data_IF_578835789080
#
_entry.id   IF_578835789080
#
_cell.length_a   1.000
_cell.length_b   1.000
_cell.length_c   1.000
_cell.angle_alpha   90.00
_cell.angle_beta   90.00
_cell.angle_gamma   90.00
#
_symmetry.space_group_name_H-M   'P 1'
#
loop_
_entity.id
_entity.type
_entity.pdbx_description
1 polymer ?
#
# COMPACT_ATOMS: atom_id res chain seq x y z
N UNK A 1 26.18 -5.48 -37.70
CA UNK A 1 25.36 -6.14 -37.29
C UNK A 1 24.62 -5.48 -36.44
N UNK A 2 23.50 -5.79 -36.11
CA UNK A 2 22.44 -5.11 -35.20
C UNK A 2 23.22 -5.87 -33.80
N UNK A 3 22.82 -4.82 -32.58
CA UNK A 3 23.38 -5.38 -31.49
C UNK A 3 22.77 -6.36 -30.83
N UNK A 4 23.05 -7.58 -30.25
CA UNK A 4 21.97 -8.84 -29.74
C UNK A 4 21.13 -8.24 -29.05
N UNK A 5 21.27 -7.57 -28.60
CA UNK A 5 19.96 -6.71 -27.61
C UNK A 5 19.10 -6.53 -28.35
N UNK A 6 18.82 -6.09 -29.69
CA UNK A 6 18.01 -5.45 -30.84
C UNK A 6 17.73 -6.60 -31.76
N UNK A 7 18.77 -7.76 -31.75
CA UNK A 7 18.07 -8.67 -32.62
C UNK A 7 17.61 -10.30 -32.20
N UNK A 8 17.92 -10.56 -30.43
CA UNK A 8 17.90 -11.87 -30.22
C UNK A 8 15.97 -11.30 -29.25
N UNK A 9 15.23 -12.01 -29.83
CA UNK A 9 13.64 -12.18 -28.94
C UNK A 9 13.48 -11.58 -27.39
N UNK A 10 14.28 -11.95 -26.23
CA UNK A 10 14.51 -12.30 -24.79
C UNK A 10 14.89 -11.00 -25.25
N UNK A 11 16.04 -10.67 -25.40
CA UNK A 11 16.80 -9.49 -24.76
C UNK A 11 16.21 -7.89 -25.53
N UNK A 12 15.49 -8.34 -26.69
CA UNK A 12 14.34 -6.99 -27.12
C UNK A 12 13.63 -6.66 -26.24
N UNK A 13 12.84 -7.69 -25.74
CA UNK A 13 12.34 -7.34 -25.00
C UNK A 13 12.32 -6.19 -23.55
N UNK A 14 13.59 -6.68 -22.90
CA UNK A 14 14.38 -5.95 -21.51
C UNK A 14 14.84 -4.82 -22.42
N UNK A 15 15.38 -4.74 -23.99
CA UNK A 15 16.07 -3.81 -24.44
C UNK A 15 14.89 -2.97 -24.64
N UNK A 16 13.84 -2.68 -24.45
CA UNK A 16 12.67 -2.09 -24.95
C UNK A 16 12.00 -1.36 -23.65
N UNK A 17 11.84 -2.33 -23.16
CA UNK A 17 11.74 -2.69 -21.25
C UNK A 17 12.46 -1.52 -20.28
N UNK A 18 13.98 -1.73 -20.51
CA UNK A 18 14.81 -1.20 -19.48
C UNK A 18 15.64 -0.32 -20.16
N UNK A 19 16.26 -0.27 -21.33
CA UNK A 19 17.17 0.33 -21.81
C UNK A 19 16.63 1.80 -22.77
N UNK A 20 16.03 1.12 -23.97
CA UNK A 20 16.23 2.47 -25.30
C UNK A 20 14.33 2.64 -25.07
N UNK A 21 14.05 2.71 -23.29
CA UNK A 21 12.47 3.13 -23.01
C UNK A 21 12.57 4.23 -23.35
N UNK A 22 11.82 5.51 -24.03
CA UNK A 22 11.72 6.88 -24.14
C UNK A 22 10.77 7.45 -22.74
N UNK A 23 11.81 8.17 -22.13
CA UNK A 23 11.23 8.68 -21.07
C UNK A 23 11.22 10.12 -20.62
N UNK A 24 10.57 10.91 -20.03
CA UNK A 24 10.81 12.20 -20.14
C UNK A 24 11.95 12.91 -19.35
N UNK A 25 12.82 14.07 -20.04
CA UNK A 25 13.84 14.00 -19.22
C UNK A 25 13.83 14.60 -18.07
N UNK A 26 12.91 15.31 -17.84
CA UNK A 26 12.27 16.30 -16.40
C UNK A 26 12.34 15.17 -15.26
N UNK A 27 11.89 13.89 -15.64
CA UNK A 27 11.48 13.15 -13.83
C UNK A 27 12.14 13.78 -12.48
N UNK A 28 11.49 13.68 -11.79
CA UNK A 28 12.29 13.76 -10.62
C UNK A 28 12.42 12.73 -9.65
N UNK A 29 12.31 12.89 -8.24
CA UNK A 29 12.95 11.32 -7.17
C UNK A 29 11.45 11.03 -7.15
N UNK A 30 10.14 11.45 -7.30
CA UNK A 30 8.64 11.22 -7.31
C UNK A 30 8.42 10.08 -8.39
N UNK A 31 8.95 10.10 -9.36
CA UNK A 31 9.21 8.53 -9.66
C UNK A 31 9.84 7.70 -9.96
N UNK A 32 10.72 7.34 -9.17
CA UNK A 32 11.69 6.53 -8.46
C UNK A 32 10.90 5.30 -7.52
N UNK A 33 9.47 5.64 -6.69
CA UNK A 33 8.48 5.22 -6.06
C UNK A 33 8.28 4.14 -6.45
N UNK A 34 8.14 4.25 -8.30
CA UNK A 34 7.28 2.80 -8.84
C UNK A 34 8.62 1.78 -8.94
N UNK A 35 9.89 2.09 -9.32
CA UNK A 35 11.35 0.70 -9.42
C UNK A 35 11.58 0.23 -7.69
N UNK A 36 11.40 1.50 -6.76
CA UNK A 36 11.10 1.24 -5.83
C UNK A 36 9.95 0.45 -4.90
N UNK A 37 8.89 0.36 -5.19
CA UNK A 37 8.02 -0.98 -5.24
C UNK A 37 8.21 -2.27 -5.81
N UNK A 38 9.12 -2.10 -6.97
CA UNK A 38 9.28 -3.43 -7.19
C UNK A 38 10.44 -4.30 -7.00
N UNK A 39 11.45 -3.66 -6.17
CA UNK A 39 12.59 -3.92 -5.20
C UNK A 39 11.86 -4.25 -3.80
N UNK A 40 10.87 -3.63 -3.33
CA UNK A 40 10.08 -3.85 -1.92
C UNK A 40 9.74 -5.21 -2.07
N UNK A 41 9.04 -5.45 -3.65
CA UNK A 41 8.44 -7.36 -3.61
C UNK A 41 9.64 -7.87 -3.99
N UNK A 42 10.43 -8.02 -4.67
CA UNK A 42 11.88 -8.89 -4.67
C UNK A 42 12.00 -9.12 -3.52
N UNK A 43 12.98 -7.71 -2.30
CA UNK A 43 13.08 -8.21 -0.91
C UNK A 43 11.56 -9.34 0.01
N UNK A 44 10.42 -8.53 -0.01
CA UNK A 44 9.53 -9.50 0.62
C UNK A 44 9.24 -11.14 0.49
N UNK A 45 9.48 -11.14 -1.34
CA UNK A 45 9.21 -12.67 -1.69
C UNK A 45 10.84 -13.55 -1.49
N UNK A 46 12.07 -12.89 -1.38
CA UNK A 46 13.37 -13.58 -1.41
C UNK A 46 13.10 -13.74 0.11
N UNK A 47 13.02 -13.06 0.93
CA UNK A 47 13.00 -12.76 2.59
C UNK A 47 11.80 -13.74 3.15
N UNK A 48 10.77 -13.47 2.59
CA UNK A 48 9.21 -14.86 2.89
C UNK A 48 9.69 -16.11 2.42
N UNK A 49 10.26 -16.43 1.18
CA UNK A 49 10.46 -18.10 1.03
C UNK A 49 11.57 -18.79 2.21
N UNK A 50 12.49 -17.70 2.35
CA UNK A 50 13.41 -18.17 3.29
C UNK A 50 13.05 -18.36 4.64
N UNK A 51 12.33 -17.18 5.62
CA UNK A 51 11.03 -17.74 6.60
C UNK A 51 10.33 -18.62 6.08
N UNK A 52 9.94 -19.01 5.03
CA UNK A 52 8.62 -20.24 5.15
C UNK A 52 8.99 -21.47 5.02
N UNK A 53 10.64 -21.76 5.13
CA UNK A 53 11.23 -22.88 4.71
C UNK A 53 11.03 -23.51 6.68
N UNK A 54 11.28 -22.54 7.79
CA UNK A 54 11.18 -22.87 8.75
C UNK A 54 10.40 -22.07 9.95
N UNK A 55 8.84 -22.08 9.18
CA UNK A 55 7.39 -21.91 9.57
C UNK A 55 7.11 -22.79 9.94
N UNK A 56 5.83 -23.07 10.55
CA UNK A 56 5.00 -23.81 11.44
C UNK A 56 3.68 -23.26 11.20
N UNK A 57 2.96 -23.09 10.38
CA UNK A 57 1.49 -22.94 10.20
C UNK A 57 0.46 -24.08 11.11
N UNK A 58 0.79 -23.96 12.16
CA UNK A 58 0.21 -24.60 13.70
C UNK A 58 -0.15 -23.82 15.07
N UNK A 59 -1.05 -23.57 15.60
CA UNK A 59 -1.42 -22.83 16.49
C UNK A 59 -0.81 -22.68 17.74
N UNK A 60 -0.37 -24.38 17.72
CA UNK A 60 0.35 -24.37 18.97
C UNK A 60 2.26 -24.23 19.17
N UNK A 61 2.44 -24.21 17.18
CA UNK A 61 3.82 -24.16 17.34
C UNK A 61 4.42 -22.98 16.12
N UNK A 62 3.04 -22.09 15.83
CA UNK A 62 3.52 -20.99 14.99
C UNK A 62 4.70 -19.70 15.76
N UNK A 63 3.95 -19.39 16.93
CA UNK A 63 4.55 -18.53 17.45
C UNK A 63 6.20 -18.62 17.87
N UNK A 64 6.80 -20.36 18.57
CA UNK A 64 7.74 -20.32 19.12
C UNK A 64 8.45 -21.28 18.02
N UNK A 65 8.10 -21.26 16.23
CA UNK A 65 8.63 -21.37 15.06
C UNK A 65 9.33 -19.93 14.83
N UNK A 66 8.65 -18.79 14.64
CA UNK A 66 8.99 -17.53 15.23
C UNK A 66 10.32 -17.68 15.73
N UNK A 67 10.11 -17.59 17.19
CA UNK A 67 11.45 -17.43 18.01
C UNK A 67 12.20 -18.55 17.71
N UNK A 68 12.08 -19.49 17.22
CA UNK A 68 13.37 -20.86 16.44
C UNK A 68 14.01 -19.58 15.41
N UNK A 69 13.25 -19.11 14.24
CA UNK A 69 13.66 -18.38 13.46
C UNK A 69 14.36 -17.50 14.04
N UNK A 70 14.48 -16.68 14.56
CA UNK A 70 14.89 -15.33 15.52
C UNK A 70 16.29 -16.01 16.13
N UNK A 71 16.31 -17.09 17.06
CA UNK A 71 17.62 -17.48 17.83
C UNK A 71 18.12 -18.61 17.67
N UNK A 72 17.70 -19.62 16.12
CA UNK A 72 18.53 -20.46 15.98
C UNK A 72 19.39 -20.43 14.79
N UNK A 73 18.18 -20.37 13.82
CA UNK A 73 18.47 -19.99 12.55
C UNK A 73 19.43 -19.27 12.26
N UNK A 74 20.79 -19.96 11.05
CA UNK A 74 21.69 -18.87 10.88
C UNK A 74 21.42 -17.35 9.99
N UNK A 75 21.29 -16.00 10.78
CA UNK A 75 21.03 -14.75 10.32
C UNK A 75 19.32 -15.13 10.52
N UNK A 76 18.28 -15.88 10.74
CA UNK A 76 16.90 -15.77 10.80
C UNK A 76 16.54 -14.49 11.27
N UNK A 77 16.96 -14.50 12.46
CA UNK A 77 16.75 -12.68 13.54
C UNK A 77 16.63 -11.44 12.36
N UNK A 78 17.39 -11.56 11.34
CA UNK A 78 17.98 -10.60 10.31
C UNK A 78 16.21 -10.17 8.89
N UNK A 79 16.41 -11.85 8.63
CA UNK A 79 15.61 -12.15 7.69
C UNK A 79 14.18 -11.78 8.23
N UNK A 80 13.78 -12.22 8.93
CA UNK A 80 12.90 -11.77 9.93
C UNK A 80 12.49 -10.30 10.04
N UNK A 81 13.41 -9.36 10.49
CA UNK A 81 13.50 -8.56 10.96
C UNK A 81 13.30 -7.30 9.40
N UNK A 82 13.93 -7.79 8.19
CA UNK A 82 14.00 -7.40 6.87
C UNK A 82 12.78 -7.63 6.20
N UNK A 83 11.88 -8.41 6.61
CA UNK A 83 10.55 -9.09 6.49
C UNK A 83 9.37 -8.15 6.73
N UNK A 84 9.19 -8.09 8.27
CA UNK A 84 8.60 -7.09 9.07
C UNK A 84 8.53 -5.50 8.86
N UNK A 85 9.37 -5.31 8.97
CA UNK A 85 9.95 -3.71 8.15
C UNK A 85 10.14 -3.86 6.78
N UNK A 86 10.37 -4.00 5.93
CA UNK A 86 10.38 -4.07 4.47
C UNK A 86 8.48 -4.07 4.09
N UNK A 87 7.39 -4.64 5.14
CA UNK A 87 6.40 -4.11 4.81
C UNK A 87 6.05 -2.64 4.57
N UNK A 88 6.76 -2.48 6.44
CA UNK A 88 6.69 -1.26 6.69
C UNK A 88 7.06 0.07 5.56
N UNK A 89 8.13 -0.20 4.42
CA UNK A 89 8.67 0.36 3.68
C UNK A 89 7.82 0.53 2.17
N UNK A 90 7.37 -0.89 2.13
CA UNK A 90 6.06 -1.53 0.94
C UNK A 90 5.34 0.05 1.25
N UNK A 91 4.78 -0.35 2.01
CA UNK A 91 3.36 0.85 2.53
C UNK A 91 4.31 2.37 2.45
N UNK A 92 5.14 2.70 2.62
CA UNK A 92 5.27 3.92 2.52
C UNK A 92 6.17 4.46 0.84
N UNK A 93 6.13 3.33 0.12
CA UNK A 93 6.39 3.75 -1.00
C UNK A 93 5.19 3.76 -1.60
N UNK A 94 4.11 2.66 -1.65
CA UNK A 94 3.17 2.72 -2.10
C UNK A 94 2.36 4.31 -1.79
N UNK A 95 2.46 4.32 -0.48
CA UNK A 95 1.41 5.78 -0.25
C UNK A 95 2.61 7.34 -1.13
N UNK A 96 3.79 7.36 -1.34
CA UNK A 96 4.30 8.18 -2.00
C UNK A 96 3.97 7.96 -3.30
N UNK A 97 4.22 6.66 -3.93
CA UNK A 97 3.89 6.45 -5.07
C UNK A 97 2.28 6.91 -5.39
N UNK A 98 1.31 6.60 -4.87
CA UNK A 98 -0.01 7.14 -5.08
C UNK A 98 0.08 8.86 -4.74
N UNK A 99 0.58 9.29 -3.91
CA UNK A 99 0.40 10.47 -3.70
C UNK A 99 0.94 11.37 -4.81
N UNK A 100 1.99 10.83 -5.57
CA UNK A 100 2.79 11.68 -6.45
C UNK A 100 1.76 11.63 -7.92
N UNK A 101 0.96 10.30 -7.93
CA UNK A 101 0.16 10.17 -8.79
C UNK A 101 -1.06 11.51 -8.97
N UNK A 102 -1.68 11.26 -7.44
CA UNK A 102 -2.53 12.36 -7.52
C UNK A 102 -2.64 13.89 -7.56
N UNK A 103 -1.01 13.95 -7.41
CA UNK A 103 -0.36 15.48 -7.49
C UNK A 103 -0.34 15.60 -8.74
N UNK A 104 0.47 15.08 -9.70
CA UNK A 104 1.27 15.34 -11.23
C UNK A 104 -0.17 14.80 -12.08
N UNK A 105 -1.30 14.13 -11.87
CA UNK A 105 -2.16 13.53 -12.29
C UNK A 105 -2.28 13.11 -13.25
N UNK A 106 -1.34 11.69 -12.95
CA UNK A 106 -0.95 10.27 -13.10
C UNK A 106 -1.92 9.13 -13.66
N UNK A 107 -3.38 9.47 -12.24
CA UNK A 107 -4.74 8.87 -12.55
C UNK A 107 -5.42 9.50 -14.20
N UNK A 108 -4.87 10.07 -14.76
CA UNK A 108 -5.39 10.20 -15.85
C UNK A 108 -5.02 9.07 -16.71
N UNK A 109 -4.12 8.15 -16.63
CA UNK A 109 -3.94 6.68 -17.59
C UNK A 109 -4.38 5.81 -16.74
N UNK A 110 -6.03 5.88 -16.89
CA UNK A 110 -6.94 5.01 -16.29
C UNK A 110 -6.60 3.41 -16.28
N UNK A 111 -6.27 2.61 -16.76
CA UNK A 111 -5.60 1.65 -17.50
C UNK A 111 -4.65 1.19 -16.35
N UNK A 112 -3.72 2.41 -16.10
CA UNK A 112 -2.45 2.29 -15.13
C UNK A 112 -2.90 2.04 -13.71
N UNK A 113 -3.73 2.76 -13.83
CA UNK A 113 -4.17 3.64 -11.99
C UNK A 113 -5.00 2.92 -11.65
N UNK A 114 -5.91 2.27 -12.27
CA UNK A 114 -7.12 1.15 -12.28
C UNK A 114 -5.97 -0.28 -11.45
N UNK A 115 -5.32 -0.70 -11.97
CA UNK A 115 -4.58 -1.71 -12.12
C UNK A 115 -3.81 -1.54 -10.78
N UNK A 116 -3.64 -0.43 -10.20
CA UNK A 116 -2.41 0.16 -8.96
C UNK A 116 -3.28 0.07 -8.11
N UNK A 117 -4.76 0.34 -8.08
CA UNK A 117 -5.77 0.37 -6.93
C UNK A 117 -5.79 -0.68 -6.65
N UNK A 118 -6.06 -1.95 -7.42
CA UNK A 118 -6.22 -3.59 -7.38
C UNK A 118 -5.02 -3.85 -6.44
N UNK A 119 -3.81 -3.75 -7.16
CA UNK A 119 -2.60 -3.89 -6.79
C UNK A 119 -1.95 -3.30 -5.09
N UNK A 120 -2.69 -2.10 -4.71
CA UNK A 120 -3.09 -1.75 -3.56
C UNK A 120 -3.93 -2.59 -2.61
N UNK A 121 -5.32 -2.91 -3.02
CA UNK A 121 -6.05 -4.10 -2.11
C UNK A 121 -4.87 -5.37 -1.99
N UNK A 122 -4.06 -6.23 -2.87
CA UNK A 122 -3.90 -7.23 -2.77
C UNK A 122 -2.64 -7.53 -1.81
N UNK A 123 -2.12 -6.02 -2.01
CA UNK A 123 -0.60 -5.82 -1.21
C UNK A 123 -1.40 -5.86 0.59
N UNK A 124 -2.19 -4.75 0.22
CA UNK A 124 -3.15 -4.89 2.03
C UNK A 124 -3.56 -6.37 2.51
N UNK A 125 -4.42 -7.29 1.50
CA UNK A 125 -4.77 -8.26 1.48
C UNK A 125 -3.27 -9.28 2.56
N UNK A 126 -2.52 -9.33 1.85
CA UNK A 126 -1.41 -9.51 1.49
C UNK A 126 -0.09 -9.66 3.06
N UNK A 127 -0.27 -8.34 3.76
CA UNK A 127 0.08 -8.03 4.84
C UNK A 127 -0.87 -8.37 5.74
N UNK A 128 -2.03 -8.06 6.02
CA UNK A 128 -2.95 -8.20 6.79
C UNK A 128 -2.59 -9.68 7.20
N UNK A 129 -3.11 -10.77 6.42
CA UNK A 129 -2.75 -12.22 6.50
C UNK A 129 -1.31 -12.52 6.82
N UNK A 130 -0.31 -11.91 6.78
CA UNK A 130 0.84 -12.16 6.73
C UNK A 130 1.35 -11.62 8.44
N UNK A 131 0.32 -10.91 8.87
CA UNK A 131 0.40 -10.55 10.13
C UNK A 131 0.04 -11.69 11.50
N UNK A 132 -0.96 -11.53 10.72
CA UNK A 132 -1.61 -13.03 11.97
C UNK A 132 -0.42 -14.37 11.97
N UNK A 133 0.00 -14.54 11.29
CA UNK A 133 1.00 -15.55 10.87
C UNK A 133 2.02 -15.97 12.28
N UNK A 134 2.52 -15.08 13.23
CA UNK A 134 3.25 -14.85 14.01
C UNK A 134 2.86 -15.72 15.21
N UNK A 135 1.25 -15.28 14.90
CA UNK A 135 0.20 -16.33 16.06
C UNK A 135 0.80 -15.55 17.74
N UNK A 136 0.70 -13.86 17.77
CA UNK A 136 0.85 -13.01 18.67
C UNK A 136 -0.38 -12.72 18.85
N UNK A 137 -0.36 -11.77 20.40
CA UNK A 137 -1.77 -11.29 20.66
C UNK A 137 -2.11 -10.31 20.08
N UNK A 138 -1.75 -9.62 18.92
CA UNK A 138 -2.35 -8.84 18.43
C UNK A 138 -2.33 -9.26 16.95
N UNK A 139 -1.91 -10.09 16.49
CA UNK A 139 -1.99 -11.56 15.40
C UNK A 139 -3.89 -12.08 15.50
N UNK A 140 -3.73 -12.67 16.90
CA UNK A 140 -4.82 -13.33 17.36
C UNK A 140 -5.94 -12.35 17.20
N UNK A 141 -6.50 -11.21 17.88
CA UNK A 141 -7.10 -10.56 17.86
C UNK A 141 -7.21 -9.69 17.38
N UNK A 142 -6.40 -8.83 16.13
CA UNK A 142 -6.32 -8.08 15.02
C UNK A 142 -7.23 -9.03 14.24
N UNK A 143 -6.90 -11.07 13.77
CA UNK A 143 -7.97 -11.63 12.93
C UNK A 143 -9.16 -11.29 13.18
N UNK A 144 -9.18 -11.71 14.46
CA UNK A 144 -10.86 -11.97 15.62
C UNK A 144 -11.46 -10.42 14.80
N UNK A 145 -11.26 -9.14 15.13
CA UNK A 145 -11.84 -8.12 15.01
C UNK A 145 -12.18 -8.09 13.34
N UNK A 146 -10.81 -7.79 12.82
CA UNK A 146 -10.68 -7.62 11.49
C UNK A 146 -12.06 -8.69 10.67
N UNK A 147 -11.90 -10.07 10.36
CA UNK A 147 -12.51 -10.56 9.87
C UNK A 147 -14.03 -10.67 10.37
N UNK A 148 -14.21 -10.31 11.47
CA UNK A 148 -15.68 -10.11 11.88
C UNK A 148 -16.36 -9.17 12.03
N UNK A 149 -15.58 -8.26 10.89
CA UNK A 149 -16.20 -6.91 10.24
C UNK A 149 -17.50 -7.55 9.19
N UNK A 150 -16.82 -8.81 8.58
CA UNK A 150 -17.62 -8.94 7.09
C UNK A 150 -18.91 -9.62 7.93
N UNK A 151 -19.44 -10.15 9.49
CA UNK A 151 -20.34 -10.12 9.28
C UNK A 151 -21.57 -8.96 9.61
N UNK A 152 -21.22 -8.12 9.27
CA UNK A 152 -22.38 -6.47 8.64
C UNK A 152 -22.67 -6.83 7.73
N UNK A 153 -22.17 -7.73 6.75
CA UNK A 153 -22.93 -7.89 5.45
C UNK A 153 -24.88 -8.41 5.71
N UNK A 154 -25.64 -7.60 5.25
CA UNK A 154 -26.89 -8.61 5.51
C UNK A 154 -26.78 -9.62 4.74
N UNK A 155 -27.58 -10.53 5.60
CA UNK A 155 -28.15 -12.26 5.19
C UNK A 155 -26.37 -13.13 5.41
N UNK A 156 -25.78 -12.75 4.92
CA UNK A 156 -24.95 -13.76 4.39
C UNK A 156 -23.65 -13.58 5.25
N UNK A 157 -23.30 -12.54 6.18
CA UNK A 157 -22.12 -11.85 6.89
C UNK A 157 -21.69 -13.13 8.12
N UNK A 158 -22.47 -13.32 8.61
CA UNK A 158 -22.43 -14.74 9.53
C UNK A 158 -21.93 -15.87 8.91
N UNK A 159 -22.53 -16.38 7.82
CA UNK A 159 -21.72 -17.37 7.42
C UNK A 159 -20.40 -17.46 6.79
N UNK A 160 -19.87 -15.56 6.08
CA UNK A 160 -18.74 -15.46 5.37
C UNK A 160 -17.96 -15.67 6.47
N UNK A 161 -17.99 -14.93 7.97
CA UNK A 161 -17.12 -15.20 8.51
C UNK A 161 -16.51 -16.65 9.37
N UNK A 162 -17.61 -17.30 9.55
CA UNK A 162 -17.82 -18.44 9.92
C UNK A 162 -16.51 -19.55 8.96
N UNK A 163 -16.91 -19.40 7.14
CA UNK A 163 -16.17 -19.91 6.42
C UNK A 163 -15.09 -19.27 6.42
N UNK A 164 -14.32 -17.87 6.39
CA UNK A 164 -13.08 -17.51 6.46
C UNK A 164 -12.39 -18.29 7.51
N UNK A 165 -12.73 -17.91 8.88
CA UNK A 165 -12.53 -18.76 9.98
C UNK A 165 -12.36 -20.48 10.13
N UNK A 166 -12.99 -21.25 9.06
CA UNK A 166 -13.26 -22.94 9.06
C UNK A 166 -13.62 -22.89 10.26
N UNK A 167 -14.75 -22.43 11.00
CA UNK A 167 -15.22 -22.70 12.54
C UNK A 167 -15.81 -22.25 12.87
N UNK A 168 -16.11 -21.81 14.62
CA UNK A 168 -17.10 -20.66 15.07
C UNK A 168 -15.74 -19.82 15.76
N UNK A 169 -15.00 -19.88 15.64
CA UNK A 169 -13.59 -18.94 15.95
C UNK A 169 -12.37 -18.94 15.08
N UNK A 170 -11.67 -17.79 14.89
CA UNK A 170 -9.96 -18.07 14.75
C UNK A 170 -9.29 -18.78 15.87
N UNK A 171 -8.79 -20.04 14.76
CA UNK A 171 -7.92 -20.99 15.41
C UNK A 171 -7.36 -21.84 14.51
N UNK A 172 -6.46 -22.66 14.24
CA UNK A 172 -5.77 -23.80 13.64
C UNK A 172 -6.09 -23.14 12.35
N UNK A 173 -7.36 -23.73 11.71
CA UNK A 173 -7.88 -23.67 10.58
C UNK A 173 -7.56 -22.11 9.47
N UNK A 174 -7.63 -21.06 10.90
CA UNK A 174 -7.61 -19.92 9.97
C UNK A 174 -6.27 -19.62 9.45
N UNK A 175 -5.63 -19.65 10.83
CA UNK A 175 -3.99 -19.66 10.86
C UNK A 175 -3.48 -20.49 9.36
N UNK A 176 -3.69 -21.87 8.98
CA UNK A 176 -3.31 -22.28 7.84
C UNK A 176 -3.70 -21.96 6.76
N UNK A 177 -4.88 -21.04 6.41
CA UNK A 177 -5.95 -20.75 5.77
C UNK A 177 -4.78 -19.59 5.26
N UNK A 178 -4.37 -18.37 6.41
CA UNK A 178 -3.75 -17.21 5.82
C UNK A 178 -2.20 -17.52 5.20
N UNK A 179 -1.85 -18.47 6.30
CA UNK A 179 -0.65 -18.94 5.13
C UNK A 179 -0.92 -19.51 4.12
N UNK A 180 -1.57 -20.15 3.35
CA UNK A 180 -1.79 -20.36 2.43
C UNK A 180 -1.64 -19.19 1.28
N UNK A 181 -3.04 -18.39 1.85
CA UNK A 181 -3.36 -16.86 0.98
C UNK A 181 -1.68 -16.24 1.17
N UNK A 182 -1.14 -15.87 2.51
CA UNK A 182 0.25 -14.75 2.21
C UNK A 182 1.05 -15.83 1.42
N UNK A 183 1.24 -17.02 1.20
CA UNK A 183 2.18 -17.58 0.31
C UNK A 183 2.10 -16.88 -1.44
N UNK A 184 0.93 -17.50 -1.52
CA UNK A 184 0.47 -17.24 -3.32
C UNK A 184 0.10 -15.85 -3.55
N UNK A 185 -0.67 -14.86 -2.80
CA UNK A 185 -0.56 -13.59 -3.12
C UNK A 185 0.47 -12.62 -3.48
N UNK A 186 1.66 -12.96 -3.17
CA UNK A 186 3.04 -12.16 -3.33
C UNK A 186 3.21 -11.98 -5.10
N UNK A 187 2.88 -13.91 -5.23
CA UNK A 187 2.84 -14.53 -6.91
C UNK A 187 2.15 -13.26 -7.73
N UNK A 188 0.85 -13.38 -7.07
CA UNK A 188 -0.48 -12.63 -7.93
C UNK A 188 -0.14 -11.02 -7.95
N UNK A 189 0.74 -10.68 -6.87
CA UNK A 189 0.82 -9.38 -6.93
C UNK A 189 1.63 -8.87 -8.33
N UNK A 190 2.87 -9.94 -8.01
CA UNK A 190 3.99 -9.83 -9.18
C UNK A 190 3.60 -10.02 -11.06
N UNK A 191 2.38 -11.13 -10.80
CA UNK A 191 1.62 -10.96 -12.43
C UNK A 191 0.74 -9.82 -12.78
N UNK A 192 0.14 -9.23 -11.43
CA UNK A 192 -0.54 -7.90 -11.50
C UNK A 192 0.33 -6.45 -11.80
N UNK A 193 1.77 -6.71 -11.53
CA UNK A 193 2.67 -5.45 -11.48
C UNK A 193 3.28 -5.60 -12.59
N UNK A 194 3.50 -6.66 -13.47
CA UNK A 194 3.56 -6.71 -15.07
C UNK A 194 2.55 -6.38 -15.86
N UNK A 195 1.19 -6.31 -15.46
CA UNK A 195 -0.39 -5.36 -16.06
C UNK A 195 -0.07 -4.72 -16.03
N UNK A 196 0.20 -4.00 -14.85
CA UNK A 196 0.37 -2.27 -14.58
C UNK A 196 1.82 -1.75 -15.23
N UNK A 197 2.70 -2.34 -15.47
CA UNK A 197 3.75 -2.13 -16.54
C UNK A 197 3.06 -1.69 -17.63
N UNK A 198 2.61 -3.06 -18.20
CA UNK A 198 2.13 -3.51 -19.71
C UNK A 198 1.20 -2.09 -19.62
N UNK A 199 0.35 -1.25 -19.12
CA UNK A 199 -0.54 -0.27 -19.43
C UNK A 199 0.90 0.74 -19.49
N UNK A 200 1.18 1.27 -18.85
CA UNK A 200 2.21 2.56 -17.91
C UNK A 200 3.25 2.40 -19.76
N UNK A 201 3.65 1.44 -20.12
CA UNK A 201 4.84 1.37 -21.28
C UNK A 201 3.93 1.42 -22.75
N UNK A 202 2.08 1.38 -22.99
CA UNK A 202 1.64 1.92 -23.69
C UNK A 202 1.27 2.96 -24.11
N UNK A 203 1.45 3.98 -22.95
CA UNK A 203 1.10 5.48 -22.81
C UNK A 203 2.29 6.10 -22.14
N UNK A 204 3.72 5.60 -21.64
CA UNK A 204 4.79 5.99 -21.39
C UNK A 204 4.54 7.08 -19.98
N UNK A 205 5.61 7.30 -19.12
CA UNK A 205 5.26 7.79 -17.84
C UNK A 205 4.30 9.26 -17.97
N UNK A 206 4.11 9.97 -17.48
CA UNK A 206 3.71 11.00 -16.72
C UNK A 206 5.00 11.88 -16.36
N UNK A 207 5.21 13.68 -16.66
CA UNK A 207 6.01 14.16 -16.02
C UNK A 207 5.78 15.25 -14.81
N UNK A 208 6.41 16.25 -14.18
CA UNK A 208 5.96 16.83 -13.11
C UNK A 208 5.40 18.11 -14.12
N UNK A 209 5.35 18.54 -15.33
CA UNK A 209 4.16 19.57 -15.49
C UNK A 209 2.82 18.82 -16.24
N UNK A 210 3.00 17.91 -16.66
CA UNK A 210 1.60 17.28 -16.44
C UNK A 210 1.17 17.37 -18.62
N UNK A 211 2.71 18.56 -19.12
CA UNK A 211 1.93 18.75 -20.44
C UNK A 211 3.12 17.45 -21.30
N UNK A 212 2.44 17.27 -22.79
CA UNK A 212 3.06 16.44 -23.28
C UNK A 212 4.45 16.53 -23.55
N UNK A 213 5.47 15.56 -23.30
CA UNK A 213 7.06 15.79 -23.53
C UNK A 213 7.37 15.31 -24.97
N UNK A 214 6.66 14.40 -25.63
CA UNK A 214 7.07 13.69 -26.70
C UNK A 214 8.65 13.84 -27.57
N UNK A 215 8.53 15.73 -27.81
CA UNK A 215 10.25 16.36 -28.55
C UNK A 215 10.71 15.99 -27.44
N UNK A 216 11.06 16.27 -26.06
CA UNK A 216 12.10 15.82 -24.93
C UNK A 216 12.22 14.85 -23.79
N UNK A 217 12.52 13.58 -24.76
CA UNK A 217 12.49 12.19 -23.88
C UNK A 217 13.60 11.54 -24.31
N UNK A 218 14.27 11.10 -23.27
CA UNK A 218 16.22 10.77 -22.88
C UNK A 218 15.54 8.84 -22.59
N UNK A 219 16.41 8.15 -23.31
CA UNK A 219 16.54 6.54 -23.06
C UNK A 219 16.38 6.64 -22.01
N UNK A 220 15.38 4.92 -20.83
CA UNK A 220 15.90 5.02 -20.12
C UNK A 220 17.42 5.08 -19.36
N UNK A 221 18.40 3.72 -19.90
CA UNK A 221 19.66 3.69 -19.71
C UNK A 221 20.31 4.72 -20.43
N UNK A 222 20.84 5.26 -19.89
CA UNK A 222 21.41 5.51 -18.09
C UNK A 222 21.20 6.15 -17.44
N UNK A 223 19.95 7.54 -17.98
CA UNK A 223 19.70 8.48 -17.24
C UNK A 223 18.94 8.16 -15.81
N UNK A 224 17.76 7.04 -16.16
CA UNK A 224 17.28 6.51 -15.03
C UNK A 224 17.47 5.41 -14.24
N UNK A 225 18.41 4.73 -15.22
CA UNK A 225 19.09 3.12 -14.29
C UNK A 225 19.78 3.59 -13.46
N UNK A 226 20.61 4.96 -13.47
CA UNK A 226 21.36 5.25 -12.47
C UNK A 226 20.74 6.03 -11.00
N UNK A 227 19.78 6.91 -11.75
CA UNK A 227 18.88 7.01 -10.60
C UNK A 227 18.19 6.26 -9.76
N UNK A 228 17.65 5.26 -10.66
CA UNK A 228 17.12 4.06 -9.75
C UNK A 228 17.98 3.70 -8.73
N UNK A 229 19.44 3.10 -9.05
CA UNK A 229 20.58 2.62 -8.34
C UNK A 229 20.95 3.38 -6.93
N UNK A 230 20.56 4.91 -7.83
CA UNK A 230 20.45 5.70 -6.30
C UNK A 230 19.50 5.03 -4.91
N UNK A 231 18.15 5.23 -5.42
CA UNK A 231 17.01 5.07 -5.03
C UNK A 231 16.89 4.07 -4.24
N UNK A 232 17.52 2.68 -5.11
CA UNK A 232 17.96 1.87 -4.44
C UNK A 232 18.58 1.71 -3.09
N UNK A 233 19.70 2.00 -3.37
CA UNK A 233 20.82 2.38 -1.94
C UNK A 233 20.21 3.02 -0.87
N UNK A 234 19.56 3.82 -1.02
CA UNK A 234 19.53 5.28 -0.15
C UNK A 234 17.65 3.86 0.71
N UNK A 235 17.33 3.76 -0.04
CA UNK A 235 15.65 2.85 0.62
C UNK A 235 16.51 1.38 1.49
N UNK A 236 17.54 0.74 0.74
CA UNK A 236 18.18 -0.95 1.40
C UNK A 236 19.23 0.00 2.43
N UNK A 237 19.92 1.10 2.44
CA UNK A 237 20.20 1.46 3.37
C UNK A 237 19.53 1.74 4.68
N UNK A 238 18.64 2.26 4.21
CA UNK A 238 17.31 2.74 5.76
C UNK A 238 16.67 1.83 6.10
N UNK A 239 16.56 0.47 5.60
CA UNK A 239 15.46 -0.99 5.81
C UNK A 239 16.96 -1.51 6.34
N UNK A 240 17.90 -1.74 6.02
CA UNK A 240 19.08 -2.39 6.57
C UNK A 240 19.27 -1.62 8.63
N UNK A 241 19.59 -0.04 8.05
CA UNK A 241 19.36 0.53 9.61
C UNK A 241 18.59 0.01 10.36
N UNK A 242 17.17 0.21 9.80
CA UNK A 242 16.19 0.34 10.62
C UNK A 242 15.88 -1.46 11.37
N UNK A 243 16.28 -2.15 10.89
CA UNK A 243 16.35 -3.54 10.60
C UNK A 243 17.33 -3.75 11.68
N UNK A 244 18.49 -3.52 11.68
CA UNK A 244 19.69 -3.64 12.56
C UNK A 244 19.47 -3.26 13.77
N UNK A 245 19.53 -1.36 13.93
CA UNK A 245 19.51 -0.94 15.38
C UNK A 245 17.71 -0.93 15.97
N UNK A 246 17.31 -0.60 15.35
CA UNK A 246 15.86 -0.10 15.87
C UNK A 246 14.63 -1.31 15.40
N UNK A 247 14.45 -2.91 15.06
CA UNK A 247 13.93 -3.81 14.59
C UNK A 247 12.20 -3.32 14.71
N UNK A 248 11.89 -3.00 16.15
CA UNK A 248 10.96 -3.00 17.04
C UNK A 248 10.12 -1.81 16.77
N UNK A 249 10.68 -0.71 16.14
CA UNK A 249 10.64 0.37 16.17
C UNK A 249 8.69 0.83 15.97
N UNK A 250 8.52 0.22 14.59
CA UNK A 250 6.90 0.37 14.33
C UNK A 250 6.29 -0.92 14.40
N UNK A 251 6.67 -1.71 15.43
CA UNK A 251 5.74 -2.59 15.51
C UNK A 251 5.04 -2.76 16.63
N UNK A 252 3.92 -3.59 17.34
CA UNK A 252 3.22 -3.39 18.61
C UNK A 252 3.88 -3.98 19.54
N UNK A 253 4.35 -4.01 20.74
CA UNK A 253 5.07 -4.61 21.45
C UNK A 253 4.19 -5.90 22.33
N UNK A 254 2.86 -6.11 22.18
CA UNK A 254 2.01 -6.80 22.76
C UNK A 254 1.74 -8.34 21.73
N UNK A 255 2.27 -7.80 20.75
CA UNK A 255 2.57 -8.69 19.43
C UNK A 255 3.48 -10.02 19.76
N UNK A 256 4.72 -9.49 20.38
CA UNK A 256 5.91 -10.62 21.18
C UNK A 256 4.90 -11.60 22.64
N UNK A 257 4.02 -11.12 22.90
CA UNK A 257 3.40 -12.53 23.47
C UNK A 257 2.27 -13.29 22.82
N UNK A 258 2.76 -14.77 23.39
CA UNK A 258 1.87 -15.76 22.49
C UNK A 258 0.14 -15.45 22.38
N UNK A 259 -0.13 -15.45 21.67
CA UNK A 259 -1.81 -15.99 21.59
C UNK A 259 -2.29 -16.28 22.65
N UNK A 260 -3.93 -15.81 22.94
CA UNK A 260 -4.13 -15.98 24.27
C UNK A 260 -5.47 -15.09 24.32
N UNK A 261 -6.73 -16.46 23.58
CA UNK A 261 -7.73 -16.65 23.28
C UNK A 261 -8.79 -15.83 24.48
N UNK A 262 -8.36 -15.93 25.81
CA UNK A 262 -9.13 -15.81 27.35
C UNK A 262 -8.57 -13.86 27.76
N UNK A 263 -7.55 -13.23 27.32
CA UNK A 263 -7.36 -12.50 27.22
C UNK A 263 -6.60 -11.37 26.26
N UNK A 264 -7.97 -10.35 26.02
CA UNK A 264 -8.67 -9.66 25.28
C UNK A 264 -7.51 -8.11 25.79
N UNK A 265 -6.22 -7.44 25.01
CA UNK A 265 -5.74 -6.66 24.88
C UNK A 265 -6.06 -5.43 25.24
N UNK A 266 -5.51 -4.68 25.64
CA UNK A 266 -6.41 -2.74 26.07
C UNK A 266 -6.72 -2.67 24.63
N UNK A 267 -5.81 -2.69 23.88
CA UNK A 267 -5.89 -1.70 22.89
C UNK A 267 -5.16 -2.77 21.70
N UNK A 268 -6.30 -2.94 20.60
CA UNK A 268 -6.51 -3.96 19.69
C UNK A 268 -6.37 -2.84 18.45
N UNK A 269 -5.22 -2.62 18.03
CA UNK A 269 -4.97 -1.99 16.90
C UNK A 269 -4.60 -2.51 15.51
N UNK A 270 -4.35 -2.21 14.03
CA UNK A 270 -3.50 -2.77 12.93
C UNK A 270 -2.37 -2.23 13.18
N UNK A 271 -1.49 -2.45 12.06
CA UNK A 271 -0.20 -2.06 12.04
C UNK A 271 -0.52 -0.23 11.18
N UNK A 272 0.51 0.48 11.76
CA UNK A 272 0.54 1.69 11.24
C UNK A 272 -0.31 2.36 9.67
N UNK A 273 0.30 1.35 8.81
CA UNK A 273 -0.35 2.05 7.46
C UNK A 273 -1.77 1.77 7.26
N UNK A 274 -2.31 0.90 8.09
CA UNK A 274 -3.89 0.97 8.54
C UNK A 274 -4.98 2.00 8.83
N UNK A 275 -4.17 2.23 9.87
CA UNK A 275 -4.95 3.35 11.13
C UNK A 275 -5.77 4.63 9.98
N UNK A 276 -5.62 5.30 9.07
CA UNK A 276 -6.14 5.64 8.67
C UNK A 276 -7.73 5.30 8.10
N UNK A 277 -7.44 4.72 7.46
CA UNK A 277 -8.62 3.31 7.13
C UNK A 277 -9.22 2.98 8.79
N UNK A 278 -9.21 2.63 9.27
CA UNK A 278 -9.28 2.07 10.39
C UNK A 278 -9.90 2.99 11.94
N UNK A 279 -9.28 4.55 11.59
CA UNK A 279 -10.07 5.85 12.27
C UNK A 279 -11.16 6.03 10.98
N UNK A 280 -11.32 5.95 10.60
CA UNK A 280 -12.93 6.35 9.30
C UNK A 280 -13.59 5.39 9.81
N UNK A 281 -13.24 3.65 9.55
CA UNK A 281 -14.03 2.47 9.89
C UNK A 281 -14.70 3.21 11.91
N UNK A 282 -14.01 3.56 12.79
CA UNK A 282 -14.41 3.67 13.77
C UNK A 282 -15.25 5.01 14.27
N UNK A 283 -15.02 6.09 13.23
CA UNK A 283 -15.62 6.99 13.03
C UNK A 283 -17.04 7.16 13.17
N UNK A 284 -17.98 5.97 12.58
CA UNK A 284 -19.13 5.71 12.56
C UNK A 284 -19.73 4.90 13.23
N UNK A 285 -20.94 4.93 13.83
CA UNK A 285 -21.11 4.29 15.27
C UNK A 285 -21.79 3.06 14.18
N UNK A 286 -21.75 3.16 13.38
CA UNK A 286 -23.24 1.70 12.37
C UNK A 286 -21.79 0.53 11.98
N UNK A 287 -22.04 -0.61 12.76
CA UNK A 287 -21.10 -1.84 11.54
C UNK A 287 -20.89 -1.70 10.50
N UNK A 288 -22.16 -1.83 9.31
CA UNK A 288 -22.12 -1.86 8.02
C UNK A 288 -21.66 -0.48 7.74
N UNK A 289 -21.92 0.67 8.27
CA UNK A 289 -21.68 1.98 7.54
C UNK A 289 -20.23 2.53 7.88
N UNK A 290 -19.72 2.05 9.55
CA UNK A 290 -17.89 1.80 9.37
C UNK A 290 -17.79 1.19 8.17
N UNK A 291 -17.61 -0.17 7.72
CA UNK A 291 -17.41 -1.10 6.66
C UNK A 291 -17.34 -0.50 5.52
N UNK A 292 -18.52 0.00 4.93
CA UNK A 292 -18.43 0.56 4.02
C UNK A 292 -18.06 1.59 3.77
N UNK A 293 -17.52 3.02 5.25
CA UNK A 293 -17.28 3.85 4.75
C UNK A 293 -14.86 3.59 4.52
N UNK A 294 -15.10 2.29 5.65
CA UNK A 294 -13.37 1.88 5.27
C UNK A 294 -13.18 1.59 3.66
N UNK A 295 -14.06 0.63 3.07
CA UNK A 295 -14.27 0.39 1.78
C UNK A 295 -13.74 1.55 0.98
N UNK A 296 -14.71 2.04 0.81
CA UNK A 296 -14.84 3.44 0.15
C UNK A 296 -13.61 4.16 0.29
N UNK A 297 -13.01 4.19 1.81
CA UNK A 297 -11.64 5.01 1.41
C UNK A 297 -10.34 4.69 0.48
N UNK A 298 -10.43 3.75 0.23
CA UNK A 298 -9.75 2.79 -1.13
C UNK A 298 -11.08 3.21 -2.19
N UNK A 299 -11.83 2.63 -2.17
CA UNK A 299 -12.84 2.71 -3.27
C UNK A 299 -12.60 3.80 -4.37
N UNK A 300 -12.70 5.02 -3.54
CA UNK A 300 -12.37 6.65 -4.05
C UNK A 300 -11.32 6.93 -4.84
N UNK A 301 -10.23 6.17 -4.76
CA UNK A 301 -8.96 5.96 -5.85
C UNK A 301 -9.84 5.87 -7.45
N UNK A 302 -10.33 4.97 -7.52
CA UNK A 302 -11.05 4.48 -8.42
C UNK A 302 -12.12 6.06 -9.58
N UNK A 303 -12.81 6.82 -8.71
CA UNK A 303 -13.36 7.73 -9.11
C UNK A 303 -12.33 9.04 -9.31
N UNK A 304 -11.11 8.75 -9.07
CA UNK A 304 -10.13 10.06 -9.51
C UNK A 304 -9.87 10.35 -11.04
N UNK A 305 -10.04 9.59 -11.92
CA UNK A 305 -10.24 9.69 -13.45
C UNK A 305 -11.29 10.84 -13.42
N UNK A 306 -12.67 10.40 -13.32
CA UNK A 306 -14.18 10.63 -13.12
C UNK A 306 -14.44 12.44 -12.82
N UNK A 307 -13.36 12.48 -11.16
CA UNK A 307 -13.62 13.73 -10.48
C UNK A 307 -12.91 14.81 -10.96
N UNK A 308 -12.22 14.72 -11.83
CA UNK A 308 -10.80 15.28 -12.46
C UNK A 308 -11.75 16.33 -13.48
N UNK A 309 -11.89 17.93 -12.94
CA UNK A 309 -12.61 18.71 -14.22
C UNK A 309 -11.76 19.64 -14.62
N UNK A 310 -10.59 19.71 -14.19
CA UNK A 310 -9.48 20.84 -14.35
C UNK A 310 -9.17 20.12 -16.11
N UNK A 311 -8.43 21.44 -16.94
CA UNK A 311 -7.83 21.24 -18.12
C UNK A 311 -6.18 21.28 -17.86
N UNK A 312 -6.03 21.53 -16.89
CA UNK A 312 -4.52 21.29 -16.24
C UNK A 312 -4.42 20.46 -15.53
N UNK A 313 -3.60 18.58 -16.00
CA UNK A 313 -3.18 17.99 -15.47
C UNK A 313 -2.25 18.16 -14.03
N UNK A 314 -1.14 18.81 -14.14
CA UNK A 314 -0.75 18.85 -12.80
C UNK A 314 -1.21 19.79 -12.10
N UNK A 315 -1.06 19.76 -10.79
CA UNK A 315 -1.39 20.59 -9.43
C UNK A 315 -0.14 21.76 -9.38
N UNK A 316 0.83 21.35 -10.52
CA UNK A 316 1.94 22.64 -10.57
C UNK A 316 1.41 24.04 -10.90
N UNK A 317 0.33 24.24 -12.04
CA UNK A 317 -0.22 25.42 -12.65
C UNK A 317 -1.48 24.85 -11.80
N UNK A 318 -2.10 24.56 -10.36
CA UNK A 318 -3.16 24.21 -9.77
C UNK A 318 -3.08 25.55 -8.31
N UNK A 319 -3.12 26.45 -8.28
CA UNK A 319 -2.97 26.95 -6.75
C UNK A 319 -3.49 26.46 -5.78
N UNK A 320 -4.88 26.64 -6.31
CA UNK A 320 -6.41 26.28 -5.36
C UNK A 320 -6.48 25.11 -4.74
N UNK A 321 -6.17 24.36 -5.90
CA UNK A 321 -6.29 22.53 -6.02
C UNK A 321 -5.06 22.20 -5.02
N UNK A 322 -3.76 22.68 -5.02
CA UNK A 322 -2.72 22.56 -4.14
C UNK A 322 -3.00 22.80 -3.13
N UNK A 323 -3.74 23.25 -2.51
CA UNK A 323 -3.96 23.72 -1.31
C UNK A 323 -4.88 22.64 -0.51
N UNK A 324 -5.66 22.07 -1.59
CA UNK A 324 -6.55 20.81 -0.68
C UNK A 324 -6.12 19.82 -0.77
N UNK A 325 -5.09 19.54 -1.61
CA UNK A 325 -4.03 18.56 -1.37
C UNK A 325 -3.49 18.27 -0.56
N UNK A 326 -2.63 19.34 -0.41
CA UNK A 326 -1.55 19.57 0.96
C UNK A 326 -2.98 19.29 2.34
N UNK A 327 -4.15 20.16 2.47
CA UNK A 327 -5.26 19.77 3.41
C UNK A 327 -5.48 18.62 3.43
N UNK A 328 -5.95 17.49 2.31
CA UNK A 328 -5.68 15.82 2.55
C UNK A 328 -4.83 15.39 2.80
N UNK A 329 -3.36 15.80 2.53
CA UNK A 329 -2.52 14.90 3.12
C UNK A 329 -2.19 15.05 4.85
N UNK A 330 -2.39 16.06 5.10
CA UNK A 330 -1.79 16.09 6.47
C UNK A 330 -3.79 15.74 7.46
N UNK A 331 -4.67 15.74 6.79
CA UNK A 331 -5.74 15.08 7.64
C UNK A 331 -6.23 13.47 7.51
N UNK A 332 -5.21 12.66 6.62
CA UNK A 332 -4.70 11.88 6.24
C UNK A 332 -3.54 11.40 7.38
N UNK A 333 -2.71 12.19 7.57
CA UNK A 333 -1.70 11.82 9.12
C UNK A 333 -2.46 12.11 10.10
N UNK A 334 -3.53 13.07 10.20
CA UNK A 334 -4.31 13.01 11.54
C UNK A 334 -5.60 11.54 11.92
N UNK A 335 -5.56 11.13 10.63
CA UNK A 335 -6.41 9.94 10.67
C UNK A 335 -6.04 8.57 11.07
N UNK A 336 -4.43 9.25 10.65
CA UNK A 336 -3.81 7.81 11.37
C UNK A 336 -3.43 7.90 12.50
N UNK A 337 -2.98 9.14 13.06
CA UNK A 337 -2.74 9.28 14.66
C UNK A 337 -3.79 9.20 15.37
N UNK A 338 -5.57 9.27 14.47
CA UNK A 338 -6.45 8.79 15.41
C UNK A 338 -6.91 7.58 15.08
N UNK A 339 -6.53 6.63 14.36
CA UNK A 339 -6.52 5.55 14.37
C UNK A 339 -5.40 4.27 15.68
N UNK A 340 -4.03 5.19 15.72
CA UNK A 340 -3.94 4.73 17.23
C UNK A 340 -4.16 5.06 18.55
N UNK A 341 -5.23 6.05 18.50
CA UNK A 341 -5.74 6.42 19.97
C UNK A 341 -7.42 6.13 20.47
N UNK A 342 -7.10 5.75 21.57
CA UNK A 342 -8.30 5.67 22.27
C UNK A 342 -9.88 5.79 21.90
N UNK A 343 -11.03 4.79 21.82
CA UNK A 343 -12.26 5.28 21.24
C UNK A 343 -13.09 6.40 22.45
N UNK A 344 -12.53 7.28 22.38
CA UNK A 344 -12.90 8.65 24.15
C UNK A 344 -12.75 9.94 23.45
N UNK A 345 -13.25 11.04 23.87
CA UNK A 345 -13.26 12.45 23.60
C UNK A 345 -11.62 12.80 24.06
N UNK A 346 -10.97 13.39 23.07
CA UNK A 346 -11.47 14.21 21.84
C UNK A 346 -11.50 13.60 20.49
N UNK A 347 -11.10 12.30 21.23
CA UNK A 347 -10.20 11.57 19.93
C UNK A 347 -11.64 10.85 18.52
N UNK A 348 -12.94 10.54 19.59
CA UNK A 348 -13.82 10.10 18.72
C UNK A 348 -14.81 11.27 17.74
N UNK A 349 -14.80 13.04 18.36
CA UNK A 349 -15.37 13.96 17.81
C UNK A 349 -13.61 14.24 16.35
N UNK A 350 -12.62 14.28 16.90
CA UNK A 350 -12.01 14.80 15.80
C UNK A 350 -11.87 13.45 14.67
N UNK A 351 -11.68 12.19 15.04
CA UNK A 351 -12.00 10.77 14.39
C UNK A 351 -12.76 11.53 13.07
N UNK A 352 -14.35 12.15 13.49
CA UNK A 352 -15.47 11.99 12.55
C UNK A 352 -15.39 13.10 12.14
N UNK A 353 -15.08 14.38 12.32
CA UNK A 353 -14.75 15.90 11.44
C UNK A 353 -13.48 15.72 10.46
N UNK A 354 -12.59 14.66 10.80
CA UNK A 354 -11.40 14.43 9.78
C UNK A 354 -11.68 13.35 8.79
N UNK A 355 -12.99 12.37 9.35
CA UNK A 355 -13.08 11.37 8.38
C UNK A 355 -14.39 11.45 7.55
N UNK A 356 -15.15 12.99 7.75
CA UNK A 356 -15.80 13.68 7.11
C UNK A 356 -15.00 14.42 5.79
N UNK A 357 -13.92 15.29 6.61
CA UNK A 357 -13.01 16.09 5.53
C UNK A 357 -12.45 15.07 4.51
N UNK A 358 -12.09 13.71 4.99
CA UNK A 358 -11.40 12.86 3.94
C UNK A 358 -12.55 13.03 2.45
N UNK A 359 -13.85 12.71 2.63
CA UNK A 359 -14.63 12.51 1.73
C UNK A 359 -14.50 13.47 1.00
N UNK A 360 -15.26 14.87 2.00
CA UNK A 360 -15.14 16.22 1.30
C UNK A 360 -14.72 17.03 0.42
N UNK A 361 -13.05 16.80 0.88
CA UNK A 361 -11.98 16.48 -0.21
C UNK A 361 -12.21 16.04 -1.93
N UNK A 362 -11.89 14.66 -1.84
CA UNK A 362 -12.46 13.89 -2.86
C UNK A 362 -13.85 14.23 -3.64
N UNK A 363 -14.50 14.14 -2.86
CA UNK A 363 -16.29 14.34 -3.50
C UNK A 363 -16.29 15.64 -4.39
N UNK A 364 -16.03 16.43 -3.29
CA UNK A 364 -16.65 17.87 -3.78
C UNK A 364 -15.36 18.98 -3.93
N UNK A 365 -14.62 19.21 -2.92
CA UNK A 365 -13.83 20.33 -3.36
C UNK A 365 -12.58 20.06 -4.61
N UNK A 366 -11.97 18.96 -5.02
CA UNK A 366 -11.09 18.79 -6.05
C UNK A 366 -11.94 19.36 -7.21
N UNK A 367 -13.56 18.17 -7.64
CA UNK A 367 -13.89 18.80 -8.67
C UNK A 367 -14.80 20.17 -8.79
N UNK A 368 -14.86 20.96 -7.75
CA UNK A 368 -15.32 22.31 -7.75
C UNK A 368 -14.10 23.56 -7.87
N UNK A 369 -12.81 22.65 -7.11
CA UNK A 369 -11.60 23.55 -7.24
C UNK A 369 -10.99 23.62 -8.78
N UNK A 370 -11.11 22.68 -9.51
CA UNK A 370 -10.39 21.85 -11.05
C UNK A 370 -11.74 22.84 -11.80
N UNK A 371 -12.65 23.25 -11.77
CA UNK A 371 -13.97 23.80 -12.54
C UNK A 371 -13.20 25.56 -11.82
N UNK A 372 -13.22 26.03 -10.79
CA UNK A 372 -12.98 27.15 -10.53
C UNK A 372 -11.64 27.60 -11.44
N UNK A 373 -10.62 26.92 -11.07
CA UNK A 373 -9.77 27.41 -11.33
C UNK A 373 -9.55 27.01 -13.06
N UNK A 374 -10.18 26.73 -13.82
CA UNK A 374 -10.69 26.80 -15.19
C UNK A 374 -10.62 28.48 -15.81
N UNK A 375 -12.03 28.59 -14.84
CA UNK A 375 -12.62 30.14 -15.13
C UNK A 375 -11.57 30.96 -14.90
N UNK A 376 -10.91 30.93 -13.70
CA UNK A 376 -9.98 31.77 -13.38
C UNK A 376 -8.51 32.22 -14.22
N UNK A 377 -8.00 30.82 -14.60
CA UNK A 377 -7.22 30.90 -15.88
C UNK A 377 -8.21 31.38 -17.44
N UNK A 378 -9.34 31.59 -17.43
CA UNK A 378 -9.44 31.75 -18.65
C UNK A 378 -9.48 30.76 -19.45
N UNK A 379 -9.22 29.62 -19.13
CA UNK A 379 -9.45 28.58 -20.36
C UNK A 379 -10.89 28.22 -20.89
N UNK A 380 -11.26 28.82 -21.52
CA UNK A 380 -12.40 28.17 -22.30
C UNK A 380 -12.03 26.94 -22.84
N UNK A 381 -14.04 26.28 -22.82
CA UNK A 381 -13.85 25.28 -23.61
C UNK A 381 -13.51 24.61 -24.60
#
# INVERSE_FOLDING_TARGET
>A
MAPARKSHPILKIINYAFIDLPAPANLSSWWNFGSLLGLCLIIQIATGLFLAMHYTADTSMAFSSIAHICRDVNNGWLLRNLHANGASFFFICIYLHIGRGLYYGSFLFMETWNVGVILLFLVMATAFVGYVLPWGQMSFWGATVITNLLSAAPYIGTDLVQWIWGGFSVDNATLTRFFSFHFILPFIIAGASMIHLLFLHQTGSSNPTGLNQNLDKVPFHSYFSYKDILGFSIMIGALAALSTFSPNLLGDPDNFTPANPLVTPPHIKPEWYFLFAYAILRSIPNKLGGVLALLSSIVILFLMPILHTSKQRSLMFRPMTKLFFWTFIANTLILTWIGGQPVEDPFVTIGQIASTLYFFIFLLLIPMMGTLENKLLLLKN
#
